data_IF_872418943265
#
_entry.id   IF_872418943265
#
_cell.length_a   1.000
_cell.length_b   1.000
_cell.length_c   1.000
_cell.angle_alpha   90.00
_cell.angle_beta   90.00
_cell.angle_gamma   90.00
#
_symmetry.space_group_name_H-M   'P 1'
#
loop_
_entity.id
_entity.type
_entity.pdbx_description
1 polymer ?
#
# COMPACT_ATOMS: atom_id res chain seq x y z
N UNK A 1 -22.26 39.38 28.09
CA UNK A 1 -21.94 38.51 26.76
C UNK A 1 -21.27 36.99 27.42
N UNK A 2 -22.00 35.90 27.28
CA UNK A 2 -21.78 34.80 27.67
C UNK A 2 -20.41 34.15 26.94
N UNK A 3 -19.53 33.15 27.30
CA UNK A 3 -18.83 32.07 26.49
C UNK A 3 -19.10 31.80 25.44
N UNK A 4 -20.53 31.47 25.59
CA UNK A 4 -21.29 30.78 24.78
C UNK A 4 -21.65 31.42 23.27
N UNK A 5 -21.83 32.84 23.87
CA UNK A 5 -22.16 34.16 22.59
C UNK A 5 -20.69 34.15 21.46
N UNK A 6 -19.57 34.20 21.93
CA UNK A 6 -18.57 34.23 21.50
C UNK A 6 -18.31 33.14 20.87
N UNK A 7 -18.19 31.64 21.46
CA UNK A 7 -18.31 30.45 20.07
C UNK A 7 -18.79 29.95 19.47
N UNK A 8 -20.20 30.33 19.21
CA UNK A 8 -21.08 30.76 18.31
C UNK A 8 -20.94 31.69 17.64
N UNK A 9 -20.24 33.20 17.82
CA UNK A 9 -20.17 34.09 16.59
C UNK A 9 -18.60 33.60 16.02
N UNK A 10 -17.96 32.81 16.43
CA UNK A 10 -16.46 31.96 15.74
C UNK A 10 -16.80 31.19 15.21
N UNK A 11 -17.86 30.35 15.40
CA UNK A 11 -18.67 29.25 14.30
C UNK A 11 -19.10 30.08 13.12
N UNK A 12 -19.73 30.82 13.11
CA UNK A 12 -20.88 31.43 12.34
C UNK A 12 -19.77 31.73 11.31
N UNK A 13 -18.48 32.76 11.95
CA UNK A 13 -17.24 33.25 10.92
C UNK A 13 -16.92 32.26 10.05
N UNK A 14 -16.22 31.21 10.97
CA UNK A 14 -15.30 29.99 10.11
C UNK A 14 -16.00 29.41 8.90
N UNK A 15 -17.80 29.12 8.97
CA UNK A 15 -18.90 28.57 8.13
C UNK A 15 -19.02 29.96 7.09
N UNK A 16 -19.41 31.59 7.37
CA UNK A 16 -18.99 32.38 6.24
C UNK A 16 -17.44 32.44 5.27
N UNK A 17 -16.64 32.17 6.21
CA UNK A 17 -15.42 32.06 5.56
C UNK A 17 -15.23 30.98 4.51
N UNK A 18 -15.71 29.88 5.10
CA UNK A 18 -15.55 28.28 4.71
C UNK A 18 -16.98 28.35 3.01
N UNK A 19 -18.06 28.98 3.10
CA UNK A 19 -18.86 29.40 2.18
C UNK A 19 -18.37 30.51 1.15
N UNK A 20 -17.50 31.49 1.68
CA UNK A 20 -17.10 32.06 0.75
C UNK A 20 -15.90 31.89 -0.06
N UNK A 21 -14.96 30.89 0.78
CA UNK A 21 -13.50 30.27 -0.14
C UNK A 21 -14.77 28.88 -1.44
N UNK A 22 -15.77 28.36 -1.20
CA UNK A 22 -16.14 27.13 -1.85
C UNK A 22 -16.62 28.36 -3.00
N UNK A 23 -17.80 29.23 -2.93
CA UNK A 23 -17.91 30.38 -3.90
C UNK A 23 -16.69 30.62 -4.87
N UNK A 24 -15.55 31.25 -4.19
CA UNK A 24 -14.19 31.20 -5.00
C UNK A 24 -14.35 30.79 -6.10
N UNK A 25 -13.93 29.23 -5.12
CA UNK A 25 -13.24 28.04 -6.17
C UNK A 25 -14.15 27.52 -7.15
N UNK A 26 -15.65 27.60 -7.08
CA UNK A 26 -16.80 27.42 -7.83
C UNK A 26 -16.77 28.54 -9.08
N UNK A 27 -16.63 29.87 -8.97
CA UNK A 27 -16.31 30.96 -9.58
C UNK A 27 -14.64 30.83 -10.57
N UNK A 28 -14.31 30.44 -10.10
CA UNK A 28 -12.56 30.36 -10.85
C UNK A 28 -12.43 29.03 -11.93
N UNK A 29 -13.46 27.79 -11.11
CA UNK A 29 -13.35 26.73 -12.31
C UNK A 29 -14.11 27.20 -13.06
N UNK A 30 -15.40 28.15 -12.96
CA UNK A 30 -16.68 28.79 -14.64
C UNK A 30 -15.77 29.22 -15.34
N UNK A 31 -14.76 30.65 -14.47
CA UNK A 31 -13.66 31.68 -15.03
C UNK A 31 -12.89 30.59 -15.81
N UNK A 32 -12.07 29.34 -15.86
CA UNK A 32 -11.64 28.82 -16.44
C UNK A 32 -11.82 27.83 -17.73
N UNK A 33 -13.51 27.70 -17.34
CA UNK A 33 -14.52 26.62 -18.39
C UNK A 33 -14.61 27.63 -19.26
N UNK A 34 -14.73 28.79 -18.80
CA UNK A 34 -15.58 29.93 -20.17
C UNK A 34 -14.03 30.10 -21.08
N UNK A 35 -12.93 30.81 -20.09
CA UNK A 35 -11.57 30.78 -21.30
C UNK A 35 -11.20 29.54 -21.67
N UNK A 36 -11.16 28.04 -21.57
CA UNK A 36 -10.98 26.89 -22.60
C UNK A 36 -11.98 27.12 -23.65
N UNK A 37 -13.55 27.33 -23.31
CA UNK A 37 -14.60 27.41 -24.21
C UNK A 37 -14.07 28.55 -25.26
N UNK A 38 -13.49 29.86 -24.92
CA UNK A 38 -13.34 31.09 -26.11
C UNK A 38 -11.91 29.96 -26.62
N UNK A 39 -11.11 29.65 -25.82
CA UNK A 39 -9.85 29.95 -26.37
C UNK A 39 -10.04 28.24 -27.70
N UNK A 40 -11.01 27.15 -26.90
CA UNK A 40 -11.58 26.41 -27.68
C UNK A 40 -12.43 27.02 -29.47
N UNK A 41 -12.97 28.25 -29.10
CA UNK A 41 -13.76 28.98 -30.08
C UNK A 41 -12.70 29.37 -31.07
N UNK A 42 -11.93 30.42 -30.33
CA UNK A 42 -10.69 31.00 -31.01
C UNK A 42 -10.00 29.79 -32.50
N UNK A 43 -9.09 28.75 -31.70
CA UNK A 43 -8.67 27.75 -32.66
C UNK A 43 -10.00 27.48 -33.67
N UNK A 44 -11.20 27.35 -33.54
CA UNK A 44 -11.99 26.74 -34.02
C UNK A 44 -12.17 27.55 -35.51
N UNK A 45 -12.20 28.52 -35.21
CA UNK A 45 -12.54 30.11 -36.08
C UNK A 45 -11.18 30.30 -37.17
N UNK A 46 -9.96 29.94 -36.73
CA UNK A 46 -8.65 30.33 -37.32
C UNK A 46 -8.42 29.44 -38.05
N UNK A 47 -8.33 28.53 -38.51
CA UNK A 47 -7.85 27.09 -39.08
C UNK A 47 -8.36 26.76 -40.74
N UNK A 48 -8.67 27.54 -41.16
CA UNK A 48 -8.66 26.67 -42.95
C UNK A 48 -7.26 25.67 -43.05
N UNK A 49 -7.21 25.06 -42.63
CA UNK A 49 -6.05 23.78 -42.64
C UNK A 49 -6.46 22.58 -42.52
N UNK A 50 -5.91 21.44 -43.55
CA UNK A 50 -6.59 20.09 -43.47
C UNK A 50 -6.65 19.62 -41.77
N UNK A 51 -8.42 19.34 -41.55
CA UNK A 51 -8.24 19.30 -40.17
C UNK A 51 -8.69 18.06 -39.43
N UNK A 52 -8.44 16.79 -40.24
CA UNK A 52 -8.24 15.74 -39.59
C UNK A 52 -7.25 15.10 -39.30
N UNK A 53 -6.38 15.39 -39.39
CA UNK A 53 -4.95 14.70 -39.16
C UNK A 53 -3.86 14.81 -37.84
N UNK A 54 -4.09 16.52 -37.65
CA UNK A 54 -3.47 16.78 -36.73
C UNK A 54 -4.30 17.24 -35.52
N UNK A 55 -5.63 17.24 -35.80
CA UNK A 55 -6.48 17.58 -34.47
C UNK A 55 -6.60 15.93 -34.17
N UNK A 56 -6.90 15.04 -34.36
CA UNK A 56 -6.84 13.41 -34.24
C UNK A 56 -5.32 13.07 -33.35
N UNK A 57 -4.64 13.42 -33.95
CA UNK A 57 -3.22 13.48 -33.38
C UNK A 57 -2.92 14.40 -31.81
N UNK A 58 -2.98 15.32 -31.59
CA UNK A 58 -3.24 15.88 -30.43
C UNK A 58 -4.48 15.53 -29.93
N UNK A 59 -5.44 15.09 -30.26
CA UNK A 59 -6.84 14.59 -29.17
C UNK A 59 -6.49 13.26 -28.58
N UNK A 60 -5.42 12.15 -29.37
CA UNK A 60 -5.16 11.06 -29.14
C UNK A 60 -4.02 11.18 -28.55
N UNK A 61 -3.17 12.39 -28.53
CA UNK A 61 -2.17 12.67 -27.62
C UNK A 61 -2.49 13.01 -26.33
N UNK A 62 -3.67 13.86 -26.39
CA UNK A 62 -4.18 14.28 -24.95
C UNK A 62 -4.91 13.56 -24.13
N UNK A 63 -5.88 12.56 -25.25
CA UNK A 63 -6.18 11.19 -24.15
C UNK A 63 -5.45 10.34 -23.64
N UNK A 64 -4.30 10.10 -24.02
CA UNK A 64 -2.71 9.34 -24.11
C UNK A 64 -2.38 9.78 -22.54
N UNK A 65 -2.30 10.92 -22.29
CA UNK A 65 -1.72 11.70 -21.32
C UNK A 65 -1.99 11.51 -20.21
N UNK A 66 -4.06 11.92 -20.23
CA UNK A 66 -4.57 11.59 -19.47
C UNK A 66 -4.73 10.39 -19.04
N UNK A 67 -4.87 9.36 -20.03
CA UNK A 67 -4.84 8.10 -19.38
C UNK A 67 -3.60 7.09 -18.45
N UNK A 68 -2.63 8.30 -18.78
CA UNK A 68 -1.09 7.70 -17.66
C UNK A 68 -1.56 8.07 -16.80
N UNK A 69 -2.22 9.12 -16.43
CA UNK A 69 -1.98 9.41 -14.47
C UNK A 69 -3.06 8.67 -14.07
N UNK A 70 -3.71 8.07 -14.13
CA UNK A 70 -4.95 7.11 -13.91
C UNK A 70 -3.96 6.12 -12.74
N UNK A 71 -3.17 5.53 -13.49
CA UNK A 71 -2.45 4.65 -12.47
C UNK A 71 -1.56 5.06 -11.35
N UNK A 72 -0.66 6.58 -12.01
CA UNK A 72 -0.47 7.12 -11.11
C UNK A 72 -1.07 7.43 -9.37
N UNK A 73 -2.54 8.29 -10.19
CA UNK A 73 -3.11 8.26 -9.09
C UNK A 73 -3.23 7.35 -8.26
N UNK A 74 -4.23 6.30 -8.58
CA UNK A 74 -4.20 5.10 -7.99
C UNK A 74 -2.58 4.31 -6.64
N UNK A 75 -1.28 4.41 -7.47
CA UNK A 75 -0.25 4.60 -6.41
C UNK A 75 -0.08 5.28 -5.86
N UNK A 76 -0.82 6.73 -5.90
CA UNK A 76 -0.83 7.91 -4.31
C UNK A 76 -2.11 7.42 -3.78
N UNK A 77 -2.49 6.73 -4.08
CA UNK A 77 -3.68 6.15 -2.87
C UNK A 77 -3.36 5.13 -2.35
N UNK A 78 -2.14 4.44 -2.39
CA UNK A 78 -1.73 3.43 -2.20
C UNK A 78 -0.55 3.92 -0.99
N UNK A 79 0.02 4.97 -1.30
CA UNK A 79 1.15 6.05 -0.50
C UNK A 79 0.15 6.73 0.77
N UNK A 80 -0.83 7.04 0.44
CA UNK A 80 -2.28 8.06 1.32
C UNK A 80 -2.31 6.77 2.25
N UNK A 81 -2.58 5.42 1.83
CA UNK A 81 -3.18 4.51 2.76
C UNK A 81 -2.19 3.72 3.66
N UNK A 82 -0.85 3.62 3.37
CA UNK A 82 0.28 3.59 3.95
C UNK A 82 0.41 5.25 5.06
N UNK A 83 0.22 5.69 4.82
CA UNK A 83 0.08 7.06 5.47
C UNK A 83 -0.48 7.02 6.57
N UNK A 84 -2.06 7.25 5.90
CA UNK A 84 -3.18 6.89 7.04
C UNK A 84 -2.97 5.62 8.48
N UNK A 85 -2.54 4.89 7.71
CA UNK A 85 -1.81 3.40 8.66
C UNK A 85 -0.91 3.64 9.64
N UNK A 86 -0.30 4.68 9.24
CA UNK A 86 0.76 5.36 10.53
C UNK A 86 -0.16 6.31 11.77
N UNK A 87 -0.83 7.11 11.52
CA UNK A 87 -1.85 8.06 11.71
C UNK A 87 -2.47 7.20 12.18
N UNK A 88 -3.13 6.01 12.17
CA UNK A 88 -3.87 5.50 12.90
C UNK A 88 -3.34 4.79 14.24
N UNK A 89 -1.97 4.93 13.92
CA UNK A 89 -1.73 4.18 14.70
C UNK A 89 -1.20 5.08 16.62
N UNK A 90 -0.44 5.87 15.41
CA UNK A 90 0.03 7.17 16.67
C UNK A 90 -1.56 7.67 17.60
N UNK A 91 -2.61 7.87 16.54
CA UNK A 91 -3.88 7.65 17.55
C UNK A 91 -4.07 5.88 18.56
N UNK A 92 -3.56 5.40 18.45
CA UNK A 92 -3.35 3.96 19.54
C UNK A 92 -4.46 2.75 18.83
N UNK A 93 -4.61 3.18 17.80
CA UNK A 93 -5.62 2.39 16.62
C UNK A 93 -5.10 0.99 16.04
N UNK A 94 -4.51 0.64 16.70
CA UNK A 94 -3.43 -0.76 15.97
C UNK A 94 -4.28 -1.44 14.43
N UNK A 95 -5.82 -1.77 15.01
CA UNK A 95 -6.87 -2.26 14.02
C UNK A 95 -7.01 -1.79 12.79
N UNK A 96 -7.33 -0.38 12.86
CA UNK A 96 -7.40 0.43 11.70
C UNK A 96 -6.04 0.82 11.05
N UNK A 97 -5.05 0.74 11.76
CA UNK A 97 -3.67 0.94 10.95
C UNK A 97 -3.34 -0.44 10.10
N UNK A 98 -3.59 -1.76 10.60
CA UNK A 98 -3.65 -2.83 9.77
C UNK A 98 -4.27 -2.97 8.57
N UNK A 99 -5.39 -2.49 9.00
CA UNK A 99 -6.97 -2.28 7.73
C UNK A 99 -6.26 -1.77 7.03
N UNK A 100 -5.69 -0.37 6.81
CA UNK A 100 -5.04 0.39 5.91
C UNK A 100 -3.54 0.03 5.36
N UNK A 101 -3.09 -1.20 5.73
CA UNK A 101 -2.06 -1.30 4.80
C UNK A 101 -3.00 -2.66 3.86
N UNK A 102 -4.40 -3.36 4.40
CA UNK A 102 -4.45 -4.15 3.36
C UNK A 102 -5.71 -3.32 1.70
N UNK A 103 -5.66 -1.87 2.31
CA UNK A 103 -6.00 -1.05 1.51
C UNK A 103 -5.06 -0.65 0.73
N UNK A 104 -4.06 -0.43 1.11
CA UNK A 104 -2.47 -0.34 0.32
C UNK A 104 -2.47 -1.13 -0.63
N UNK A 105 -2.52 -2.17 -0.11
CA UNK A 105 -2.34 -3.75 -1.18
C UNK A 105 -3.61 -3.82 -2.08
N UNK A 106 -4.51 -3.26 -1.91
CA UNK A 106 -5.66 -3.19 -2.81
C UNK A 106 -5.10 -2.19 -3.87
N UNK A 107 -4.86 -1.15 -3.36
CA UNK A 107 -4.60 0.12 -4.63
C UNK A 107 -3.37 -0.29 -5.34
N UNK A 108 -2.32 -0.60 -4.69
CA UNK A 108 -0.94 -1.19 -5.37
C UNK A 108 -1.29 -2.64 -6.63
N UNK A 109 -2.17 -3.66 -6.23
CA UNK A 109 -2.89 -4.12 -7.24
C UNK A 109 -3.78 -3.20 -8.30
N UNK A 110 -4.44 -2.81 -7.98
CA UNK A 110 -5.06 -1.97 -8.99
C UNK A 110 -4.51 -1.16 -10.03
N UNK A 111 -3.59 -0.27 -9.37
CA UNK A 111 -2.83 0.32 -10.06
C UNK A 111 -2.07 -0.20 -11.49
N UNK A 112 -1.30 -1.42 -11.19
CA UNK A 112 -0.76 -2.54 -12.14
C UNK A 112 -1.74 -2.82 -12.73
N UNK A 113 -2.95 -3.46 -12.51
CA UNK A 113 -3.93 -3.87 -13.06
C UNK A 113 -4.34 -2.59 -14.14
N UNK A 114 -4.94 -1.29 -14.10
CA UNK A 114 -4.78 -0.10 -14.73
C UNK A 114 -4.29 0.30 -15.75
N UNK A 115 -2.49 0.09 -15.66
CA UNK A 115 -1.98 0.31 -16.22
C UNK A 115 -1.86 -0.50 -17.64
N UNK A 116 -1.70 -2.10 -17.25
CA UNK A 116 -1.78 -3.31 -18.35
C UNK A 116 -3.03 -2.95 -19.21
N UNK A 117 -4.49 -2.57 -18.33
CA UNK A 117 -6.01 -2.33 -18.50
C UNK A 117 -5.75 -1.19 -19.82
N UNK A 118 -5.12 -0.12 -18.87
CA UNK A 118 -4.95 1.07 -20.51
C UNK A 118 -4.20 1.06 -21.41
N UNK A 119 -2.86 -0.16 -21.48
CA UNK A 119 -2.04 0.00 -21.90
C UNK A 119 -0.97 1.11 -21.82
N UNK A 120 -1.06 1.53 -20.58
CA UNK A 120 -0.46 2.77 -20.60
C UNK A 120 1.53 2.51 -19.67
N UNK A 121 2.35 3.63 -20.06
CA UNK A 121 3.42 3.20 -19.24
C UNK A 121 3.93 4.83 -19.42
N UNK A 122 3.64 4.88 -17.50
CA UNK A 122 4.54 6.35 -17.00
C UNK A 122 5.52 6.13 -17.03
N UNK A 123 6.71 7.30 -17.47
CA UNK A 123 8.40 7.29 -17.28
C UNK A 123 8.23 6.93 -15.73
N UNK A 124 7.70 8.31 -15.05
CA UNK A 124 7.65 8.24 -13.29
C UNK A 124 6.77 7.04 -12.55
N UNK A 125 5.86 6.21 -13.22
CA UNK A 125 5.14 5.10 -12.45
C UNK A 125 5.74 4.53 -11.83
N UNK A 126 7.34 3.52 -12.02
CA UNK A 126 7.62 2.57 -11.93
C UNK A 126 8.42 3.27 -10.26
N UNK A 127 9.17 4.32 -10.37
CA UNK A 127 9.62 4.91 -9.00
C UNK A 127 8.41 5.34 -8.11
N UNK A 128 7.65 5.90 -8.67
CA UNK A 128 6.22 6.39 -7.73
C UNK A 128 5.89 4.72 -7.10
N UNK A 129 5.38 4.05 -7.64
CA UNK A 129 5.32 2.92 -7.10
C UNK A 129 6.27 2.23 -6.17
N UNK A 130 7.38 2.27 -6.32
CA UNK A 130 8.34 1.53 -5.64
C UNK A 130 8.70 2.61 -4.19
N UNK A 131 8.36 4.00 -4.76
CA UNK A 131 8.54 5.13 -3.55
C UNK A 131 7.23 4.86 -2.87
N UNK A 132 6.03 4.46 -3.13
CA UNK A 132 4.58 4.10 -2.59
C UNK A 132 4.78 2.78 -1.78
N UNK A 133 5.32 1.81 -1.87
CA UNK A 133 5.81 0.67 -1.59
C UNK A 133 6.47 0.54 -0.30
N UNK A 134 7.24 1.10 0.04
CA UNK A 134 8.41 1.70 0.86
C UNK A 134 7.45 2.11 1.84
N UNK A 135 6.50 2.92 1.68
CA UNK A 135 5.97 3.52 2.82
C UNK A 135 5.05 2.37 3.43
N UNK A 136 4.12 2.03 2.42
CA UNK A 136 3.40 1.07 2.49
C UNK A 136 3.14 -0.59 3.49
N UNK A 137 4.43 -1.03 2.91
CA UNK A 137 5.25 -2.15 2.92
C UNK A 137 6.19 -2.36 3.30
N UNK A 138 6.70 -1.07 3.73
CA UNK A 138 8.36 -0.65 4.62
C UNK A 138 7.91 -0.33 5.95
N UNK A 139 7.50 0.97 5.73
CA UNK A 139 7.30 2.06 6.54
C UNK A 139 6.48 1.38 7.65
N UNK A 140 5.21 1.46 6.91
CA UNK A 140 3.79 1.06 7.84
C UNK A 140 3.97 0.22 8.81
N UNK A 141 4.27 -1.54 8.68
CA UNK A 141 4.34 -2.14 9.44
C UNK A 141 6.01 -2.22 9.71
N UNK A 142 6.79 -1.77 9.57
CA UNK A 142 7.91 -1.35 10.71
C UNK A 142 6.74 -0.61 11.90
N UNK A 143 6.12 0.04 11.56
CA UNK A 143 5.98 1.08 12.42
C UNK A 143 4.75 0.05 13.46
N UNK A 144 3.87 -0.85 12.56
CA UNK A 144 3.05 -1.32 13.44
C UNK A 144 3.54 -2.62 14.90
N UNK A 145 4.73 -2.91 13.74
CA UNK A 145 5.67 -4.04 14.84
C UNK A 145 6.69 -3.10 15.92
N UNK A 146 6.98 -1.73 16.02
CA UNK A 146 7.31 -0.90 17.14
C UNK A 146 6.26 -0.97 17.88
N UNK A 147 4.97 -0.59 17.60
CA UNK A 147 3.69 -0.59 18.57
C UNK A 147 3.38 -1.75 19.12
N UNK A 148 3.87 -2.85 18.47
CA UNK A 148 3.40 -4.45 19.54
C UNK A 148 4.40 -4.39 20.15
N UNK A 149 5.92 -3.93 19.94
CA UNK A 149 7.28 -4.37 20.69
C UNK A 149 6.89 -3.45 21.52
N UNK A 150 6.51 -1.92 21.95
CA UNK A 150 6.47 -1.17 23.27
C UNK A 150 5.64 -1.39 24.29
N UNK A 151 4.11 -1.99 23.59
CA UNK A 151 3.24 -2.36 24.53
C UNK A 151 3.28 -3.75 24.75
N UNK A 152 4.52 -4.84 24.69
CA UNK A 152 4.90 -5.95 24.87
C UNK A 152 5.01 -5.98 26.57
N UNK A 153 4.60 -6.91 27.08
CA UNK A 153 4.95 -7.45 28.75
C UNK A 153 6.38 -7.28 29.32
N UNK A 154 6.83 -8.22 28.21
CA UNK A 154 8.32 -8.31 28.87
C UNK A 154 9.58 -7.18 28.17
N UNK A 155 9.09 -6.16 27.40
CA UNK A 155 10.09 -4.92 27.23
C UNK A 155 11.51 -4.63 27.93
N UNK A 156 12.45 -5.01 27.52
CA UNK A 156 13.84 -4.70 27.88
C UNK A 156 13.80 -3.01 28.32
N UNK A 157 14.04 -3.15 29.82
CA UNK A 157 14.24 -1.22 30.19
C UNK A 157 15.70 -0.67 29.49
N UNK A 158 15.70 -0.70 28.49
CA UNK A 158 17.14 -0.14 27.63
C UNK A 158 16.48 1.51 27.11
N UNK A 159 16.56 2.29 27.47
CA UNK A 159 16.16 3.93 26.85
C UNK A 159 17.57 4.64 26.81
N UNK A 160 17.37 4.97 25.44
CA UNK A 160 18.37 6.38 25.39
C UNK A 160 17.39 7.63 24.91
N UNK A 161 17.63 8.82 25.77
CA UNK A 161 17.09 9.56 25.44
C UNK A 161 15.57 9.97 25.56
N UNK A 162 15.00 9.05 26.72
CA UNK A 162 13.92 8.70 27.18
C UNK A 162 12.77 7.51 26.00
N UNK A 163 13.76 7.55 24.64
CA UNK A 163 13.29 6.27 23.62
C UNK A 163 13.75 4.88 23.70
N UNK A 164 12.97 3.86 24.25
CA UNK A 164 13.26 2.51 23.99
C UNK A 164 13.76 2.22 23.05
N UNK A 165 15.23 1.85 22.95
CA UNK A 165 16.07 1.58 22.06
C UNK A 165 15.54 0.54 21.22
N UNK A 166 15.64 -0.07 22.02
CA UNK A 166 15.70 -2.25 21.63
C UNK A 166 13.85 -1.91 20.56
N UNK A 167 12.96 -1.53 21.02
CA UNK A 167 11.72 -1.77 19.94
C UNK A 167 12.19 -1.00 18.23
N UNK A 168 12.94 0.12 18.40
CA UNK A 168 13.70 0.60 17.31
C UNK A 168 14.30 -0.37 16.30
N UNK A 169 14.51 -1.45 16.73
CA UNK A 169 14.88 -2.68 15.99
C UNK A 169 13.84 -3.38 15.01
N UNK A 170 12.40 -2.83 15.01
CA UNK A 170 11.75 -2.64 14.10
C UNK A 170 11.77 -1.97 13.19
N UNK A 171 12.62 -1.21 12.85
CA UNK A 171 12.59 -0.23 11.69
C UNK A 171 13.81 -0.61 10.49
N UNK A 172 14.30 -2.31 11.17
CA UNK A 172 14.97 -3.11 10.07
C UNK A 172 13.56 -3.34 8.92
N UNK A 173 12.96 -3.61 9.03
CA UNK A 173 11.76 -3.91 8.02
C UNK A 173 11.87 -3.02 7.36
N UNK A 174 11.67 -1.49 7.04
CA UNK A 174 11.49 -0.26 5.68
C UNK A 174 13.15 -1.08 5.40
N UNK A 175 13.97 -0.73 6.33
CA UNK A 175 15.39 -0.96 5.51
C UNK A 175 15.50 -1.89 4.28
N UNK A 176 15.30 -2.96 5.10
CA UNK A 176 15.47 -4.25 3.93
C UNK A 176 14.52 -4.20 2.92
N UNK A 177 13.16 -3.52 3.08
CA UNK A 177 12.36 -3.47 2.79
C UNK A 177 12.21 -2.41 1.11
N UNK A 178 13.13 -1.58 1.58
CA UNK A 178 13.74 -0.20 0.52
C UNK A 178 14.86 -0.84 -0.56
N UNK A 179 16.09 -1.78 0.25
CA UNK A 179 16.96 -2.27 0.02
C UNK A 179 16.57 -3.49 -1.16
N UNK A 180 15.32 -4.25 -0.91
CA UNK A 180 14.85 -4.92 -1.88
C UNK A 180 14.49 -4.23 -3.08
N UNK A 181 13.86 -3.72 -2.99
CA UNK A 181 12.73 -2.61 -3.65
C UNK A 181 13.93 -2.19 -4.93
N UNK A 182 15.19 -1.45 -3.99
CA UNK A 182 16.02 -1.12 -4.99
C UNK A 182 16.74 -1.94 -6.00
N UNK A 183 16.77 -3.13 -5.04
CA UNK A 183 16.93 -4.41 -6.06
C UNK A 183 16.14 -4.90 -7.27
N UNK A 184 15.69 -5.51 -6.65
CA UNK A 184 14.58 -5.72 -7.59
C UNK A 184 14.40 -4.73 -8.94
N UNK A 185 13.97 -3.77 -9.30
CA UNK A 185 14.59 -2.30 -10.05
C UNK A 185 15.75 -2.01 -11.02
N UNK A 186 16.80 -2.99 -10.52
CA UNK A 186 17.97 -2.63 -11.09
C UNK A 186 17.91 -4.90 -11.62
N UNK A 187 17.15 -5.90 -11.74
CA UNK A 187 17.34 -6.52 -11.93
C UNK A 187 16.37 -7.21 -12.74
N UNK A 188 17.11 -7.01 -14.00
CA UNK A 188 16.42 -7.53 -15.17
C UNK A 188 16.13 -8.55 -15.39
N UNK A 189 16.85 -9.67 -14.37
CA UNK A 189 16.56 -11.49 -14.76
C UNK A 189 15.55 -11.83 -14.04
N UNK A 190 14.76 -11.46 -13.11
CA UNK A 190 13.62 -11.95 -12.57
C UNK A 190 11.87 -11.55 -13.03
N UNK A 191 12.05 -12.54 -14.32
CA UNK A 191 10.62 -12.35 -14.82
C UNK A 191 9.67 -13.67 -14.24
N UNK A 192 9.98 -14.27 -13.83
CA UNK A 192 8.87 -16.03 -13.44
C UNK A 192 9.27 -16.06 -12.07
N UNK A 193 10.59 -15.60 -11.25
CA UNK A 193 10.61 -16.40 -9.69
C UNK A 193 11.27 -14.81 -8.62
N UNK A 194 10.58 -15.06 -7.95
CA UNK A 194 11.08 -13.26 -7.20
C UNK A 194 12.20 -14.09 -6.06
N UNK A 195 12.83 -13.59 -6.23
CA UNK A 195 14.08 -13.66 -4.81
C UNK A 195 13.78 -12.83 -3.42
N UNK A 196 13.93 -13.49 -2.72
CA UNK A 196 13.11 -12.99 -1.19
C UNK A 196 11.67 -13.08 -1.37
N UNK A 197 11.19 -12.65 -0.23
CA UNK A 197 9.98 -12.72 0.41
C UNK A 197 9.34 -10.89 -0.15
N UNK A 198 8.12 -11.36 -0.70
CA UNK A 198 7.57 -10.04 -1.58
C UNK A 198 7.42 -9.04 0.01
N UNK A 199 7.92 -7.75 -0.15
CA UNK A 199 7.29 -6.58 0.76
C UNK A 199 5.85 -6.21 1.26
N UNK A 200 5.19 -6.40 0.30
CA UNK A 200 3.25 -6.80 0.50
C UNK A 200 3.35 -7.86 1.34
N UNK A 201 3.99 -9.34 0.87
CA UNK A 201 3.99 -10.18 1.53
C UNK A 201 4.03 -10.27 3.17
N UNK A 202 5.19 -9.52 3.40
CA UNK A 202 5.53 -9.55 4.70
C UNK A 202 4.66 -8.57 5.81
N UNK A 203 4.52 -7.34 4.92
CA UNK A 203 3.31 -6.03 5.08
C UNK A 203 2.24 -7.19 6.10
N UNK A 204 1.59 -7.69 4.53
CA UNK A 204 0.44 -8.69 5.28
C UNK A 204 0.79 -9.13 6.45
N UNK A 205 1.49 -10.11 6.65
CA UNK A 205 1.98 -10.85 7.36
C UNK A 205 1.83 -9.67 9.16
N UNK A 206 2.29 -8.81 9.31
CA UNK A 206 2.72 -7.65 10.10
C UNK A 206 1.21 -7.22 10.61
N UNK A 207 0.51 -6.60 9.48
CA UNK A 207 -0.80 -6.45 9.81
C UNK A 207 -1.26 -7.18 10.26
N UNK A 208 -1.26 -8.62 9.85
CA UNK A 208 -2.31 -9.73 10.35
C UNK A 208 -2.14 -9.90 12.05
N UNK A 209 -1.45 -9.56 12.57
CA UNK A 209 -1.00 -9.89 14.35
C UNK A 209 -1.63 -9.36 15.52
N UNK A 210 -2.01 -7.64 14.63
CA UNK A 210 -2.78 -7.12 15.40
C UNK A 210 -4.26 -7.08 15.19
N UNK A 211 -4.78 -7.22 14.10
CA UNK A 211 -5.94 -8.52 13.50
C UNK A 211 -6.30 -9.55 14.74
N UNK A 212 -5.77 -10.40 14.27
CA UNK A 212 -5.64 -11.84 15.03
C UNK A 212 -5.87 -11.28 16.47
N UNK A 213 -5.18 -10.54 17.17
CA UNK A 213 -4.90 -10.22 18.59
C UNK A 213 -6.23 -9.66 19.05
N UNK A 214 -6.70 -8.59 18.08
CA UNK A 214 -8.12 -7.90 18.21
C UNK A 214 -9.20 -9.15 18.36
N UNK A 215 -9.27 -10.31 17.90
CA UNK A 215 -10.31 -11.17 17.48
C UNK A 215 -10.06 -12.03 18.82
N UNK A 216 -9.17 -12.32 19.22
CA UNK A 216 -9.35 -13.18 20.35
C UNK A 216 -8.98 -12.15 21.95
N UNK A 217 -10.42 -12.22 22.23
CA UNK A 217 -10.48 -11.34 23.19
C UNK A 217 -10.10 -11.46 24.91
N UNK A 218 -9.58 -12.21 24.90
CA UNK A 218 -8.62 -12.77 25.92
C UNK A 218 -7.25 -12.61 26.13
N UNK A 219 -6.85 -12.55 24.66
CA UNK A 219 -5.62 -11.62 24.85
C UNK A 219 -5.09 -10.22 25.14
N UNK A 220 -4.63 -9.99 26.58
CA UNK A 220 -4.62 -8.68 26.97
C UNK A 220 -3.59 -8.20 25.97
N UNK A 221 -3.79 -6.77 25.99
CA UNK A 221 -2.30 -5.53 24.97
C UNK A 221 -1.02 -6.16 25.45
N UNK A 222 0.09 -6.99 24.66
CA UNK A 222 1.27 -7.38 24.95
C UNK A 222 1.16 -9.17 25.20
N UNK A 223 -0.06 -9.60 24.72
CA UNK A 223 0.27 -11.47 24.63
C UNK A 223 0.73 -11.53 23.57
N UNK A 224 1.68 -11.15 22.61
CA UNK A 224 2.95 -10.93 21.08
C UNK A 224 3.73 -10.36 22.22
N UNK A 225 4.76 -11.41 22.82
CA UNK A 225 6.44 -10.75 23.51
C UNK A 225 6.68 -10.01 22.94
N UNK A 226 7.66 -9.09 23.38
CA UNK A 226 8.92 -8.57 22.59
C UNK A 226 9.62 -9.16 21.98
N UNK A 227 10.24 -10.57 22.67
CA UNK A 227 11.23 -11.71 22.03
C UNK A 227 10.70 -12.27 20.78
N UNK A 228 9.11 -12.52 20.83
CA UNK A 228 8.43 -13.01 19.53
C UNK A 228 8.35 -11.93 18.38
N UNK A 229 8.01 -10.78 18.39
CA UNK A 229 8.36 -9.48 17.57
C UNK A 229 9.64 -9.09 17.17
N UNK A 230 10.58 -9.01 18.10
CA UNK A 230 11.72 -9.12 17.82
C UNK A 230 12.12 -10.18 17.03
N UNK A 231 12.46 -11.64 17.23
CA UNK A 231 12.23 -12.71 16.27
C UNK A 231 11.71 -12.58 14.45
N UNK A 232 10.28 -12.25 14.70
CA UNK A 232 9.63 -12.00 13.78
C UNK A 232 10.01 -10.79 12.65
N UNK A 233 10.57 -9.72 13.48
CA UNK A 233 11.72 -8.37 12.62
C UNK A 233 12.33 -8.88 11.88
N UNK A 234 13.98 -10.00 12.79
CA UNK A 234 14.39 -10.46 12.03
C UNK A 234 14.80 -11.02 10.54
N UNK A 235 13.80 -12.20 11.38
CA UNK A 235 13.42 -12.94 10.30
C UNK A 235 13.20 -12.60 8.85
N UNK A 236 11.95 -11.85 8.93
CA UNK A 236 11.39 -10.98 7.58
C UNK A 236 12.29 -10.23 7.27
N UNK A 237 13.04 -9.60 7.64
CA UNK A 237 13.99 -8.67 7.57
C UNK A 237 15.04 -9.44 6.37
N UNK A 238 16.03 -10.57 6.99
CA UNK A 238 16.32 -11.17 6.04
C UNK A 238 15.78 -11.85 5.02
N UNK A 239 14.73 -12.25 5.05
CA UNK A 239 13.72 -12.86 4.19
C UNK A 239 13.84 -12.08 2.93
N UNK A 240 13.72 -11.10 3.06
CA UNK A 240 13.48 -10.16 1.67
C UNK A 240 14.58 -9.70 1.33
N UNK A 241 16.22 -10.18 1.90
CA UNK A 241 17.32 -9.95 0.69
C UNK A 241 17.97 -11.45 0.72
N UNK A 242 17.16 -12.32 0.94
CA UNK A 242 17.94 -13.42 1.07
C UNK A 242 17.58 -13.97 -0.55
N UNK A 243 18.17 -15.43 -0.64
CA UNK A 243 18.31 -15.65 -2.28
C UNK A 243 17.10 -16.95 -2.78
N UNK A 244 16.48 -17.09 -1.25
CA UNK A 244 15.39 -18.32 -1.19
C UNK A 244 14.25 -17.60 -2.64
N UNK A 245 13.88 -18.64 -2.88
CA UNK A 245 12.82 -18.76 -4.33
C UNK A 245 11.51 -18.83 -3.65
N UNK A 246 10.51 -17.79 -4.29
CA UNK A 246 8.82 -17.55 -3.67
C UNK A 246 8.21 -17.75 -5.09
N UNK A 247 7.63 -18.74 -5.01
CA UNK A 247 6.52 -19.10 -6.11
C UNK A 247 6.00 -17.65 -5.78
N UNK A 248 5.11 -17.41 -7.58
CA UNK A 248 4.63 -16.71 -7.86
C UNK A 248 3.24 -16.87 -8.02
N UNK A 249 2.21 -16.06 -7.72
CA UNK A 249 0.62 -16.45 -7.84
C UNK A 249 0.12 -16.18 -9.55
N UNK A 250 1.24 -15.66 -10.11
CA UNK A 250 1.29 -15.58 -11.96
C UNK A 250 0.65 -17.19 -12.44
N UNK A 251 -0.17 -17.32 -12.42
CA UNK A 251 -0.63 -19.07 -13.73
C UNK A 251 -0.63 -18.44 -14.74
N UNK A 252 0.02 -19.44 -15.50
CA UNK A 252 -0.16 -19.74 -17.36
C UNK A 252 -1.86 -20.10 -17.41
N UNK A 253 -2.18 -20.84 -16.70
CA UNK A 253 -3.28 -21.51 -16.85
C UNK A 253 -4.36 -21.63 -16.00
N UNK A 254 -5.39 -21.75 -15.86
CA UNK A 254 -6.39 -21.68 -14.75
C UNK A 254 -6.46 -23.06 -14.57
N UNK A 255 -5.95 -24.19 -15.44
CA UNK A 255 -6.23 -25.43 -15.18
C UNK A 255 -5.80 -25.85 -14.02
N UNK A 256 -6.17 -26.90 -13.28
CA UNK A 256 -5.77 -27.63 -12.08
C UNK A 256 -4.23 -28.56 -12.49
N UNK A 257 -4.17 -29.29 -13.42
CA UNK A 257 -2.76 -29.72 -13.93
C UNK A 257 -1.51 -28.54 -13.67
N UNK A 258 -0.31 -28.64 -12.91
CA UNK A 258 0.55 -28.15 -12.82
C UNK A 258 0.41 -26.67 -12.09
N UNK A 259 -1.04 -26.82 -11.45
CA UNK A 259 -1.15 -25.42 -10.70
C UNK A 259 -1.63 -26.32 -9.01
N UNK A 260 -1.55 -27.43 -9.26
CA UNK A 260 -2.10 -28.42 -7.71
C UNK A 260 -1.53 -27.37 -6.56
N UNK A 261 -0.31 -27.36 -6.45
CA UNK A 261 0.00 -26.29 -5.19
C UNK A 261 -0.38 -25.05 -5.18
N UNK A 262 -0.82 -23.81 -5.92
CA UNK A 262 -1.58 -23.35 -6.14
C UNK A 262 -2.72 -23.10 -5.27
N UNK A 263 -3.51 -24.05 -6.18
CA UNK A 263 -5.03 -24.04 -5.46
C UNK A 263 -5.24 -24.53 -4.34
N UNK A 264 -4.42 -25.79 -3.81
CA UNK A 264 -4.30 -26.01 -2.61
C UNK A 264 -3.97 -25.21 -1.40
N UNK A 265 -3.07 -24.62 -1.80
CA UNK A 265 -2.93 -23.18 -1.15
C UNK A 265 -4.49 -22.31 -0.92
N UNK A 266 -4.66 -21.83 -2.02
CA UNK A 266 -5.91 -21.11 -2.10
C UNK A 266 -6.83 -21.52 -1.20
N UNK A 267 -7.22 -23.03 -1.45
CA UNK A 267 -8.35 -23.64 -0.62
C UNK A 267 -8.11 -23.82 0.55
N UNK A 268 -7.07 -23.80 1.46
CA UNK A 268 -6.50 -23.67 2.50
C UNK A 268 -6.76 -22.38 3.27
N UNK A 269 -6.49 -21.39 2.52
CA UNK A 269 -6.07 -19.89 2.76
C UNK A 269 -7.87 -19.55 2.60
N UNK A 270 -8.82 -19.83 1.82
CA UNK A 270 -10.29 -19.33 1.97
C UNK A 270 -10.54 -20.27 2.88
N UNK A 271 -10.58 -21.22 3.37
CA UNK A 271 -11.26 -22.03 4.33
C UNK A 271 -10.57 -21.73 5.50
N UNK A 272 -9.47 -21.33 5.73
CA UNK A 272 -8.93 -21.15 6.82
C UNK A 272 -9.26 -19.84 7.52
N UNK A 273 -9.97 -19.07 6.44
CA UNK A 273 -10.51 -17.51 6.83
C UNK A 273 -11.67 -17.90 7.08
N UNK A 274 -12.52 -18.69 6.54
CA UNK A 274 -13.87 -18.54 6.93
C UNK A 274 -13.92 -19.26 8.10
N UNK A 275 -13.23 -20.18 7.97
CA UNK A 275 -13.40 -21.02 9.85
C UNK A 275 -12.56 -19.79 11.30
N UNK A 276 -11.71 -19.56 10.94
CA UNK A 276 -10.89 -18.62 12.07
C UNK A 276 -11.33 -17.34 11.33
N UNK A 277 -11.41 -16.59 10.63
CA UNK A 277 -10.98 -15.31 10.21
C UNK A 277 -10.04 -14.76 9.94
N UNK A 278 -10.06 -13.70 11.18
CA UNK A 278 -8.61 -13.40 10.75
C UNK A 278 -7.18 -13.75 11.83
N UNK A 279 -7.37 -14.48 12.69
CA UNK A 279 -6.66 -15.21 13.03
C UNK A 279 -6.16 -16.46 11.95
N UNK A 280 -6.65 -16.53 11.30
CA UNK A 280 -5.92 -17.60 9.89
C UNK A 280 -4.73 -16.91 9.32
N UNK A 281 -4.96 -15.29 9.17
CA UNK A 281 -3.99 -14.83 8.22
C UNK A 281 -2.02 -14.86 8.72
N UNK A 282 -1.73 -15.18 9.78
CA UNK A 282 -1.11 -15.04 10.10
C UNK A 282 0.02 -16.41 9.80
N UNK A 283 -0.93 -17.66 10.50
CA UNK A 283 -0.81 -18.78 9.84
C UNK A 283 -0.57 -19.56 7.97
N UNK A 284 -1.89 -18.16 7.89
CA UNK A 284 -1.68 -18.40 6.20
C UNK A 284 -0.60 -18.09 5.42
N UNK A 285 0.28 -17.15 6.06
CA UNK A 285 1.09 -16.69 5.49
C UNK A 285 2.71 -16.92 5.67
N UNK A 286 2.44 -18.08 7.02
CA UNK A 286 3.41 -18.91 7.64
C UNK A 286 3.52 -20.21 6.18
N UNK A 287 2.74 -20.88 6.16
CA UNK A 287 1.95 -21.47 5.04
C UNK A 287 2.59 -21.29 3.62
N UNK A 288 2.18 -20.29 3.14
CA UNK A 288 2.88 -19.38 1.90
C UNK A 288 4.23 -19.93 2.11
N UNK A 289 5.27 -19.15 3.31
CA UNK A 289 6.62 -19.29 3.11
C UNK A 289 6.95 -20.97 3.32
N UNK A 290 6.94 -21.71 3.87
CA UNK A 290 6.60 -23.05 4.33
C UNK A 290 6.74 -23.90 2.57
N UNK A 291 5.44 -23.49 2.13
CA UNK A 291 5.44 -24.13 0.79
C UNK A 291 6.34 -23.31 -0.35
N UNK A 292 6.79 -22.37 -0.17
CA UNK A 292 7.69 -21.55 -1.02
C UNK A 292 9.10 -22.18 -0.99
N UNK A 293 9.69 -22.63 0.49
CA UNK A 293 10.73 -23.03 0.29
C UNK A 293 10.85 -24.24 0.04
N UNK A 294 9.87 -25.51 -0.17
CA UNK A 294 10.03 -26.53 -0.42
C UNK A 294 9.42 -26.68 -2.09
N UNK A 295 8.46 -26.23 -2.51
CA UNK A 295 8.28 -26.62 -3.55
C UNK A 295 8.26 -25.26 -4.87
N UNK A 296 9.07 -24.73 -4.75
CA UNK A 296 9.28 -22.94 -5.57
C UNK A 296 10.30 -23.85 -6.82
N UNK A 297 11.10 -24.94 -6.34
CA UNK A 297 11.78 -25.54 -7.71
C UNK A 297 10.72 -26.45 -8.79
N UNK A 298 9.63 -27.03 -7.89
CA UNK A 298 8.94 -27.93 -8.77
C UNK A 298 7.74 -27.67 -9.47
N UNK A 299 7.62 -25.74 -9.59
CA UNK A 299 6.97 -25.00 -9.70
C UNK A 299 7.47 -24.02 -11.33
N UNK A 300 8.34 -24.45 -11.56
CA UNK A 300 9.14 -23.49 -12.49
C UNK A 300 8.99 -24.47 -13.79
N UNK A 301 9.22 -25.99 -13.47
CA UNK A 301 9.14 -27.02 -14.54
C UNK A 301 7.83 -27.04 -15.19
#
# INVERSE_FOLDING_TARGET
>A
MTAIDKEVTDLLSIRRANQLSANNFRNLFQRIKLVLHKIREIFRKNTAFPKNAYLCRLEKSNEMHLKRHIPNAITCGNLVSGCLSIMFLSMNMPVKAALMIFVAGLFDFLDGFAARLLKVHSPIGADLDSLSDVVSFGVAPGFIMYWLMIHAADVPNVALFGIALLPCLAFMLPVFSAIRLARFNIDDTQTTTFRGIPAPGMAIFIASLPLALAQVRHLSDGALGYWACLGITIIFSFMMVSRLRFFSFKMKSATWKGNEVRWIFLIIAVVGFAVFGFLALPFVMILYVLMSIFFAEKMEE
#
